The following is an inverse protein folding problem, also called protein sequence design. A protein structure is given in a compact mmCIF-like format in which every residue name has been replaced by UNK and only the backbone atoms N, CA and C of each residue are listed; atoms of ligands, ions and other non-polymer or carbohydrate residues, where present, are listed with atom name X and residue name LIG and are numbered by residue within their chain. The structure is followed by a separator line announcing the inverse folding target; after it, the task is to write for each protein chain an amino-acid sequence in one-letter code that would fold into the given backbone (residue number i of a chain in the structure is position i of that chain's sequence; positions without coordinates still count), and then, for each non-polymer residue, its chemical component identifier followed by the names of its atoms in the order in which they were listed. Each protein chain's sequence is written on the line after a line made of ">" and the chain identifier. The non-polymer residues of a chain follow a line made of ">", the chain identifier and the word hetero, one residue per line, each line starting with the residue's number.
data_IF_164653423355
#
_entry.id   IF_164653423355
#
_cell.length_a   1.000
_cell.length_b   1.000
_cell.length_c   1.000
_cell.angle_alpha   90.00
_cell.angle_beta   90.00
_cell.angle_gamma   90.00
#
_symmetry.space_group_name_H-M   'P 1'
#
loop_
_entity.id
_entity.type
_entity.pdbx_description
1 polymer ?
#
# COMPACT_ATOMS: atom_id res chain seq x y z
N UNK A 1 -74.43 48.15 30.25
CA UNK A 1 -73.46 46.26 30.69
C UNK A 1 -73.13 46.22 29.54
N UNK A 2 -71.49 46.21 29.87
CA UNK A 2 -70.76 45.52 28.67
C UNK A 2 -70.01 44.60 29.17
N UNK A 3 -69.89 43.48 29.10
CA UNK A 3 -69.17 42.25 29.66
C UNK A 3 -67.58 42.32 29.20
N UNK A 4 -67.12 42.33 29.92
CA UNK A 4 -65.60 41.90 29.20
C UNK A 4 -65.17 41.17 29.30
N UNK A 5 -64.97 40.38 27.78
CA UNK A 5 -63.90 39.35 27.73
C UNK A 5 -62.93 39.00 28.24
N UNK A 6 -62.48 37.66 29.30
CA UNK A 6 -61.50 37.80 29.81
C UNK A 6 -60.06 36.57 28.97
N UNK A 7 -59.30 37.34 28.35
CA UNK A 7 -58.41 36.75 27.83
C UNK A 7 -57.24 35.40 28.77
N UNK A 8 -57.49 34.85 28.50
CA UNK A 8 -56.22 34.17 29.46
C UNK A 8 -55.06 34.18 28.93
N UNK A 9 -54.06 34.50 29.39
CA UNK A 9 -52.75 34.32 29.06
C UNK A 9 -52.12 33.18 29.64
N UNK A 10 -51.96 31.80 28.90
CA UNK A 10 -51.19 31.25 29.74
C UNK A 10 -49.77 31.38 29.44
N UNK A 11 -48.78 31.93 30.64
CA UNK A 11 -47.56 31.99 30.23
C UNK A 11 -46.93 30.84 29.88
N UNK A 12 -46.28 30.92 29.05
CA UNK A 12 -44.77 30.30 28.17
C UNK A 12 -43.54 30.27 28.87
N UNK A 13 -43.57 28.89 30.11
CA UNK A 13 -42.61 28.45 30.50
C UNK A 13 -41.57 28.23 29.68
N UNK A 14 -40.37 28.86 30.17
CA UNK A 14 -39.02 28.57 29.70
C UNK A 14 -38.64 27.09 29.95
N UNK A 15 -38.29 26.39 28.74
CA UNK A 15 -38.07 24.88 29.03
C UNK A 15 -36.78 24.77 29.23
N UNK A 16 -36.39 24.82 30.15
CA UNK A 16 -35.16 24.99 31.10
C UNK A 16 -34.06 23.50 31.05
N UNK A 17 -33.88 22.56 29.64
CA UNK A 17 -33.59 21.56 29.32
C UNK A 17 -32.38 21.91 28.30
N UNK A 18 -32.32 22.57 27.40
CA UNK A 18 -31.05 23.39 27.00
C UNK A 18 -29.61 22.96 27.52
N UNK A 19 -29.43 23.48 28.99
CA UNK A 19 -27.96 23.35 29.68
C UNK A 19 -27.38 21.91 29.57
N UNK A 20 -28.21 20.74 30.17
CA UNK A 20 -27.87 18.87 30.48
C UNK A 20 -27.59 18.56 28.94
N UNK A 21 -28.33 19.28 28.05
CA UNK A 21 -28.66 18.76 26.58
C UNK A 21 -27.03 18.99 26.16
N UNK A 22 -26.31 20.32 26.24
CA UNK A 22 -25.10 21.13 25.70
C UNK A 22 -24.09 20.36 26.69
N UNK A 23 -24.19 19.82 27.53
CA UNK A 23 -22.98 19.43 28.50
C UNK A 23 -22.74 18.07 28.21
N UNK A 24 -23.87 17.18 28.08
CA UNK A 24 -24.08 16.13 27.18
C UNK A 24 -23.16 16.17 26.01
N UNK A 25 -23.53 16.51 25.04
CA UNK A 25 -23.18 16.99 23.60
C UNK A 25 -22.01 17.18 23.86
N UNK A 26 -21.51 17.98 24.21
CA UNK A 26 -19.61 18.49 24.74
C UNK A 26 -18.99 17.29 25.47
N UNK A 27 -19.39 16.57 26.13
CA UNK A 27 -18.77 15.36 26.25
C UNK A 27 -18.89 14.31 25.49
N UNK A 28 -19.71 13.78 24.57
CA UNK A 28 -19.63 13.08 23.64
C UNK A 28 -19.00 13.48 22.74
N UNK A 29 -19.08 15.04 21.98
CA UNK A 29 -17.68 15.66 21.39
C UNK A 29 -16.27 15.07 21.92
N UNK A 30 -15.64 15.45 23.35
CA UNK A 30 -14.22 15.23 23.68
C UNK A 30 -14.23 14.43 23.98
N UNK A 31 -15.11 13.03 23.99
CA UNK A 31 -14.85 11.52 24.19
C UNK A 31 -14.76 10.87 22.69
N UNK A 32 -15.30 11.47 21.95
CA UNK A 32 -14.95 10.85 20.06
C UNK A 32 -13.77 11.82 19.34
N UNK A 33 -13.69 12.49 20.10
CA UNK A 33 -12.25 13.48 19.68
C UNK A 33 -11.07 12.73 19.86
N UNK A 34 -10.95 12.66 21.52
CA UNK A 34 -9.91 12.37 22.43
C UNK A 34 -9.65 10.60 21.64
N UNK A 35 -10.97 9.73 21.79
CA UNK A 35 -10.89 8.16 21.23
C UNK A 35 -10.59 8.76 19.77
N UNK A 36 -10.59 9.24 18.71
CA UNK A 36 -10.39 9.25 17.69
C UNK A 36 -8.61 10.02 17.42
N UNK A 37 -8.33 10.75 18.16
CA UNK A 37 -6.81 11.07 18.99
C UNK A 37 -5.76 9.95 19.19
N UNK A 38 -6.71 9.19 20.02
CA UNK A 38 -5.86 8.28 20.57
C UNK A 38 -5.78 6.94 19.31
N UNK A 39 -6.73 6.61 18.78
CA UNK A 39 -7.27 5.45 17.58
C UNK A 39 -5.95 6.27 16.39
N UNK A 40 -6.04 7.58 16.02
CA UNK A 40 -4.68 7.58 15.39
C UNK A 40 -3.69 7.94 15.62
N UNK A 41 -3.27 8.24 17.06
CA UNK A 41 -1.68 7.91 17.43
C UNK A 41 -1.10 6.06 17.49
N UNK A 42 -2.29 5.57 18.30
CA UNK A 42 -1.83 4.19 18.75
C UNK A 42 -1.86 2.91 17.50
N UNK A 43 -2.64 3.35 16.30
CA UNK A 43 -2.81 2.59 14.91
C UNK A 43 -1.13 3.04 14.58
N UNK A 44 -0.73 4.01 14.80
CA UNK A 44 0.43 4.57 13.70
C UNK A 44 1.59 4.60 13.94
N UNK A 45 2.13 3.47 15.21
CA UNK A 45 3.37 3.32 15.79
C UNK A 45 3.62 2.53 16.86
N UNK A 46 3.89 1.39 16.42
CA UNK A 46 5.21 0.69 17.48
C UNK A 46 6.03 -0.17 16.26
N UNK A 47 7.14 1.09 15.47
CA UNK A 47 8.21 0.06 15.17
C UNK A 47 9.04 -0.36 16.17
N UNK A 48 9.18 -1.71 15.15
CA UNK A 48 10.13 -2.47 15.88
C UNK A 48 11.95 -2.16 15.23
N UNK A 49 12.30 -1.71 15.59
CA UNK A 49 13.95 -1.31 15.38
C UNK A 49 14.64 -2.56 16.05
N UNK A 50 15.75 -2.86 14.87
CA UNK A 50 16.73 -4.28 15.57
C UNK A 50 18.26 -3.90 15.71
N UNK A 51 18.33 -3.46 16.98
CA UNK A 51 19.70 -2.40 17.20
C UNK A 51 20.68 -3.24 16.70
N UNK A 52 20.71 -4.84 16.89
CA UNK A 52 22.11 -5.65 16.67
C UNK A 52 21.88 -6.08 15.41
N UNK A 53 23.16 -5.60 14.41
CA UNK A 53 23.42 -6.31 13.60
C UNK A 53 24.76 -7.38 14.04
N UNK A 54 24.80 -9.00 13.02
CA UNK A 54 25.48 -9.26 13.35
C UNK A 54 26.41 -9.71 12.16
N UNK A 55 28.04 -9.53 12.73
CA UNK A 55 28.79 -9.25 11.38
C UNK A 55 29.39 -11.04 11.50
N UNK A 56 28.71 -11.87 11.99
CA UNK A 56 29.41 -13.46 11.66
C UNK A 56 29.01 -13.69 10.32
N UNK A 57 29.58 -14.08 9.46
CA UNK A 57 29.10 -14.90 8.11
C UNK A 57 28.25 -15.94 7.96
N UNK A 58 27.42 -15.96 7.65
CA UNK A 58 26.62 -17.26 7.82
C UNK A 58 27.44 -18.72 7.40
N UNK A 59 27.21 -19.95 7.91
CA UNK A 59 28.32 -21.16 7.26
C UNK A 59 27.12 -21.30 5.85
N UNK A 60 28.50 -21.51 4.90
CA UNK A 60 27.81 -21.67 3.94
C UNK A 60 27.75 -21.17 2.98
N UNK A 61 27.50 -19.15 2.89
CA UNK A 61 27.17 -18.44 2.04
C UNK A 61 28.74 -17.41 1.69
N UNK A 62 28.92 -17.82 0.61
CA UNK A 62 29.63 -16.91 -0.27
C UNK A 62 30.00 -15.52 -0.66
N UNK A 63 30.40 -15.11 0.41
CA UNK A 63 30.68 -13.41 0.09
C UNK A 63 30.65 -12.98 -0.98
N UNK A 64 30.29 -11.49 -1.61
CA UNK A 64 30.04 -10.96 -3.06
C UNK A 64 30.73 -9.86 -2.63
N UNK A 65 31.62 -9.14 -3.56
CA UNK A 65 32.09 -8.16 -3.26
C UNK A 65 31.64 -6.83 -3.42
N UNK A 66 30.57 -6.81 -4.40
CA UNK A 66 29.83 -6.17 -4.43
C UNK A 66 28.35 -6.20 -4.99
N UNK A 67 26.92 -5.61 -4.92
CA UNK A 67 25.85 -5.80 -5.10
C UNK A 67 25.47 -4.16 -6.07
N UNK A 68 24.82 -4.26 -7.21
CA UNK A 68 23.97 -3.15 -7.72
C UNK A 68 22.71 -3.69 -7.72
N UNK A 69 21.82 -2.35 -7.38
CA UNK A 69 20.40 -3.00 -7.12
C UNK A 69 19.94 -1.85 -8.11
N UNK A 70 19.34 -2.10 -9.52
CA UNK A 70 18.43 -1.55 -10.43
C UNK A 70 17.07 -1.63 -9.76
N UNK A 71 16.33 -0.32 -9.61
CA UNK A 71 15.55 -0.04 -9.75
C UNK A 71 14.74 0.56 -10.69
N UNK A 72 13.53 0.23 -11.58
CA UNK A 72 13.15 0.78 -12.38
C UNK A 72 11.49 0.75 -12.46
N UNK A 73 11.28 2.53 -11.94
CA UNK A 73 9.89 2.58 -11.81
C UNK A 73 8.77 2.35 -12.69
N UNK A 74 7.71 1.72 -12.21
CA UNK A 74 6.22 1.41 -13.20
C UNK A 74 6.61 0.13 -14.04
N UNK A 75 8.02 -0.51 -14.07
CA UNK A 75 8.64 -1.82 -15.13
C UNK A 75 7.40 -2.89 -14.69
N UNK A 76 6.64 -2.90 -16.06
CA UNK A 76 5.55 -4.05 -15.82
C UNK A 76 6.23 -5.48 -16.67
N UNK A 77 5.69 -6.49 -16.09
CA UNK A 77 6.48 -7.95 -16.59
C UNK A 77 6.10 -7.86 -18.18
N UNK A 78 5.05 -7.29 -18.73
CA UNK A 78 5.08 -7.45 -20.06
C UNK A 78 5.67 -6.58 -20.97
N UNK A 79 6.64 -5.64 -20.41
CA UNK A 79 7.80 -4.80 -21.18
C UNK A 79 9.11 -5.96 -20.98
N UNK A 80 8.81 -7.18 -20.59
CA UNK A 80 10.09 -7.86 -20.14
C UNK A 80 9.63 -9.19 -21.35
N UNK A 81 8.52 -10.07 -21.07
CA UNK A 81 7.75 -11.05 -21.65
C UNK A 81 6.76 -10.55 -22.44
N UNK A 82 6.50 -10.01 -23.46
CA UNK A 82 5.44 -9.40 -24.70
C UNK A 82 4.21 -10.97 -24.77
N UNK A 83 4.68 -12.11 -24.13
CA UNK A 83 3.89 -12.80 -24.33
C UNK A 83 2.73 -12.72 -23.39
N UNK A 84 3.23 -12.16 -22.54
CA UNK A 84 2.71 -12.42 -21.08
C UNK A 84 1.55 -10.84 -21.35
N UNK A 85 1.41 -10.16 -22.06
CA UNK A 85 0.74 -8.82 -22.73
C UNK A 85 -0.97 -9.54 -22.77
N UNK A 86 -1.54 -10.66 -23.70
CA UNK A 86 -2.30 -11.01 -23.68
C UNK A 86 -2.77 -11.43 -22.43
N UNK A 87 -2.97 -11.34 -21.75
CA UNK A 87 -3.28 -11.84 -20.25
C UNK A 87 -3.86 -10.62 -19.61
N UNK A 88 -3.16 -9.60 -19.87
CA UNK A 88 -3.55 -7.88 -19.18
C UNK A 88 -4.40 -7.31 -20.33
N UNK A 89 -4.43 -7.71 -21.75
CA UNK A 89 -5.43 -6.91 -21.94
C UNK A 89 -6.50 -7.18 -22.65
N UNK A 90 -6.92 -8.92 -22.30
CA UNK A 90 -7.98 -9.64 -22.71
C UNK A 90 -8.94 -9.71 -21.17
N UNK A 91 -7.92 -9.49 -19.64
CA UNK A 91 -9.03 -9.42 -18.60
C UNK A 91 -9.27 -10.93 -18.23
N UNK A 92 -8.41 -11.85 -19.12
CA UNK A 92 -8.54 -13.71 -18.32
C UNK A 92 -7.40 -13.30 -17.03
N UNK A 93 -7.83 -14.53 -16.39
CA UNK A 93 -7.56 -15.21 -15.27
C UNK A 93 -6.28 -15.85 -15.72
N UNK A 94 -5.36 -15.29 -15.01
CA UNK A 94 -3.74 -16.22 -14.48
C UNK A 94 -3.77 -17.39 -14.13
N UNK A 95 -4.45 -18.21 -15.15
CA UNK A 95 -4.27 -20.03 -14.79
C UNK A 95 -3.09 -20.65 -15.59
N UNK A 96 -2.16 -21.03 -14.58
CA UNK A 96 -1.19 -21.76 -14.88
C UNK A 96 -1.75 -23.13 -15.68
N UNK A 97 -2.51 -23.34 -15.89
CA UNK A 97 -3.28 -24.55 -16.12
C UNK A 97 -3.58 -24.19 -17.92
N UNK A 98 -3.55 -22.68 -18.22
CA UNK A 98 -4.06 -22.38 -19.68
C UNK A 98 -2.67 -22.21 -20.48
N UNK A 99 -1.40 -21.89 -19.82
CA UNK A 99 -0.44 -21.83 -20.33
C UNK A 99 0.63 -23.01 -21.44
N UNK A 100 0.05 -24.10 -20.86
CA UNK A 100 0.18 -25.52 -21.84
C UNK A 100 -0.51 -25.78 -23.23
N UNK A 101 -1.61 -24.62 -23.35
CA UNK A 101 -2.41 -24.84 -24.31
C UNK A 101 -2.28 -23.54 -25.70
N UNK A 102 -1.53 -22.65 -25.48
CA UNK A 102 -1.21 -21.63 -26.49
C UNK A 102 0.17 -21.80 -27.16
N UNK A 103 -0.26 -23.13 -28.31
CA UNK A 103 0.50 -23.37 -29.37
C UNK A 103 -0.39 -22.88 -30.34
N UNK A 104 0.20 -21.73 -30.52
CA UNK A 104 -0.38 -20.53 -31.54
C UNK A 104 -1.70 -20.24 -32.19
N UNK A 105 -1.91 -19.48 -31.05
CA UNK A 105 -3.29 -18.44 -31.46
C UNK A 105 -2.89 -17.59 -32.85
N UNK A 106 -3.76 -17.75 -33.67
CA UNK A 106 -3.54 -17.46 -34.58
C UNK A 106 -4.12 -15.85 -35.34
N UNK A 107 -4.19 -15.64 -34.00
CA UNK A 107 -5.03 -13.88 -33.98
C UNK A 107 -3.32 -13.44 -33.99
N UNK A 108 -2.61 -12.93 -35.37
CA UNK A 108 -1.70 -12.07 -34.75
C UNK A 108 -1.02 -10.95 -34.73
N UNK A 109 -1.32 -10.26 -33.43
CA UNK A 109 -0.90 -9.34 -33.13
C UNK A 109 0.46 -9.67 -32.30
N UNK A 110 1.73 -9.99 -33.32
CA UNK A 110 2.97 -9.73 -32.73
C UNK A 110 2.89 -8.46 -32.58
N UNK A 111 2.82 -7.56 -32.20
CA UNK A 111 2.91 -6.30 -31.81
C UNK A 111 4.46 -6.53 -31.20
N UNK A 112 5.07 -6.20 -32.58
CA UNK A 112 6.60 -5.09 -32.44
C UNK A 112 6.48 -4.25 -31.15
N UNK A 113 6.60 -4.73 -30.14
CA UNK A 113 6.47 -3.89 -28.50
C UNK A 113 7.99 -3.86 -28.52
N UNK A 114 8.33 -2.66 -28.60
CA UNK A 114 9.86 -2.16 -27.56
C UNK A 114 10.02 -3.36 -26.15
N UNK A 115 10.45 -4.37 -26.20
CA UNK A 115 10.66 -5.23 -25.33
C UNK A 115 11.93 -5.50 -24.80
N UNK A 116 12.30 -5.28 -23.38
CA UNK A 116 13.60 -5.44 -22.91
C UNK A 116 14.30 -7.19 -23.39
N UNK A 117 14.56 -7.19 -24.41
CA UNK A 117 15.21 -8.64 -25.20
C UNK A 117 16.18 -9.15 -24.11
N UNK A 118 17.06 -8.46 -24.48
CA UNK A 118 18.05 -8.70 -23.82
C UNK A 118 18.34 -9.70 -22.23
N UNK A 119 17.13 -8.69 -21.39
CA UNK A 119 16.50 -9.19 -20.05
C UNK A 119 15.78 -10.39 -20.13
N UNK A 120 14.30 -10.71 -21.24
CA UNK A 120 13.96 -11.07 -21.31
C UNK A 120 14.08 -12.64 -21.90
N UNK A 121 15.22 -12.75 -22.91
CA UNK A 121 16.02 -13.89 -22.99
C UNK A 121 16.77 -14.58 -21.93
N UNK A 122 17.73 -13.33 -21.12
CA UNK A 122 18.40 -14.28 -20.12
C UNK A 122 17.50 -14.83 -19.15
N UNK A 123 16.58 -14.69 -19.26
CA UNK A 123 15.40 -15.55 -18.58
C UNK A 123 14.65 -16.59 -18.77
N UNK A 124 14.85 -16.57 -20.16
CA UNK A 124 14.07 -17.67 -20.93
C UNK A 124 15.32 -18.88 -21.14
N UNK A 125 16.08 -18.57 -20.49
CA UNK A 125 17.66 -19.09 -20.63
C UNK A 125 17.64 -20.42 -19.29
N UNK A 126 17.38 -21.47 -19.28
CA UNK A 126 17.38 -23.10 -18.54
C UNK A 126 19.24 -22.69 -18.37
N UNK A 127 20.33 -22.62 -18.44
CA UNK A 127 21.77 -22.54 -18.01
C UNK A 127 21.75 -21.24 -17.40
N UNK A 128 20.69 -20.19 -17.95
CA UNK A 128 21.41 -18.64 -16.89
C UNK A 128 21.78 -18.22 -15.98
N UNK A 129 22.20 -17.78 -15.22
CA UNK A 129 22.20 -18.18 -13.12
C UNK A 129 20.92 -16.46 -12.88
N UNK A 130 19.94 -16.50 -14.40
CA UNK A 130 19.17 -15.35 -13.94
C UNK A 130 18.03 -15.83 -13.37
N UNK A 131 17.20 -15.18 -12.32
CA UNK A 131 15.95 -15.76 -11.30
C UNK A 131 14.92 -14.54 -11.55
N UNK A 132 13.59 -14.62 -12.25
CA UNK A 132 12.45 -13.69 -12.83
C UNK A 132 11.25 -14.41 -11.33
N UNK A 133 10.97 -13.13 -10.51
CA UNK A 133 9.72 -13.01 -10.27
C UNK A 133 8.98 -12.29 -10.22
N UNK A 134 7.70 -12.55 -10.16
CA UNK A 134 6.82 -12.08 -10.47
C UNK A 134 5.88 -11.47 -9.18
N UNK A 135 5.49 -10.36 -9.18
CA UNK A 135 4.30 -10.04 -7.70
C UNK A 135 3.36 -9.42 -8.20
N UNK A 136 2.14 -9.87 -8.02
CA UNK A 136 0.64 -9.37 -8.32
C UNK A 136 0.90 -8.49 -7.20
N UNK A 137 0.82 -7.17 -7.38
CA UNK A 137 0.18 -5.91 -6.55
C UNK A 137 -1.24 -5.51 -6.31
N UNK A 138 -1.66 -5.93 -5.24
CA UNK A 138 -2.85 -5.00 -4.95
C UNK A 138 -2.85 -3.88 -5.13
N UNK A 139 -4.21 -3.07 -5.26
CA UNK A 139 -4.60 -1.70 -4.94
C UNK A 139 -3.80 -1.25 -3.72
N UNK A 140 -3.48 0.08 -3.01
CA UNK A 140 -2.75 1.20 -4.58
C UNK A 140 -0.99 0.67 -4.41
N UNK A 141 -1.29 0.65 -5.77
CA UNK A 141 0.21 0.45 -6.52
C UNK A 141 1.18 2.00 -6.49
N UNK A 142 1.66 3.02 -5.36
CA UNK A 142 2.03 3.81 -5.28
C UNK A 142 3.62 3.49 -4.97
N UNK A 143 4.77 3.87 -5.74
CA UNK A 143 6.07 3.84 -5.71
C UNK A 143 6.56 3.80 -4.58
N UNK A 144 6.34 4.58 -3.84
CA UNK A 144 6.78 4.88 -2.27
C UNK A 144 6.96 3.71 -1.40
N UNK A 145 5.30 3.61 -1.54
CA UNK A 145 4.65 2.28 -0.41
C UNK A 145 5.65 0.98 -1.14
N UNK A 146 5.85 0.84 -2.42
CA UNK A 146 6.63 -0.87 -2.71
C UNK A 146 7.86 -0.82 -2.43
N UNK A 147 8.91 0.74 -2.48
CA UNK A 147 10.12 1.09 -1.99
C UNK A 147 9.96 0.36 -0.54
N UNK A 148 9.08 1.27 -0.09
CA UNK A 148 9.50 1.18 1.77
C UNK A 148 9.10 -0.56 2.19
N UNK A 149 8.34 -1.43 1.53
CA UNK A 149 8.06 -2.87 1.64
C UNK A 149 8.88 -3.58 1.48
N UNK A 150 9.90 -3.06 0.14
CA UNK A 150 10.98 -3.84 -0.53
C UNK A 150 11.78 -3.82 0.41
N UNK A 151 12.49 -2.40 1.18
CA UNK A 151 13.68 -2.13 1.76
C UNK A 151 13.31 -2.35 3.54
N UNK A 152 11.80 -2.31 4.02
CA UNK A 152 11.82 -2.68 5.60
C UNK A 152 11.14 -4.24 5.34
N UNK A 153 10.63 -5.06 4.43
CA UNK A 153 9.76 -6.31 4.23
C UNK A 153 8.39 -6.14 5.37
N UNK A 154 8.09 -4.92 5.39
CA UNK A 154 6.76 -4.46 5.97
C UNK A 154 5.68 -4.52 4.93
N UNK A 155 4.65 -4.99 5.18
CA UNK A 155 3.10 -4.36 4.96
C UNK A 155 2.59 -2.98 4.58
N UNK A 156 2.88 -2.84 3.64
CA UNK A 156 1.98 -1.05 3.21
C UNK A 156 0.84 -1.30 4.47
N UNK A 157 0.77 0.40 5.17
CA UNK A 157 -0.15 0.51 6.19
C UNK A 157 -1.47 1.61 5.42
N UNK A 158 -2.80 1.29 5.28
CA UNK A 158 -3.50 1.63 4.33
C UNK A 158 -3.30 3.26 4.44
N UNK A 159 -3.15 3.72 6.05
CA UNK A 159 -3.18 5.29 6.31
C UNK A 159 -1.64 5.92 5.66
N UNK A 160 -0.96 5.14 5.67
CA UNK A 160 0.47 5.66 5.09
C UNK A 160 0.43 6.36 3.60
N UNK A 161 -0.57 6.36 2.79
CA UNK A 161 -0.61 7.06 1.49
C UNK A 161 -0.76 8.71 1.58
N UNK A 162 -1.36 9.45 2.73
CA UNK A 162 -1.51 10.39 2.57
C UNK A 162 0.41 10.83 3.25
N UNK A 163 1.04 10.38 3.84
CA UNK A 163 2.12 10.52 4.28
C UNK A 163 3.47 10.49 2.97
N UNK A 164 2.49 9.74 2.05
CA UNK A 164 3.68 9.40 0.61
C UNK A 164 4.02 10.37 -0.34
N UNK A 165 3.29 11.58 -0.48
CA UNK A 165 3.22 12.42 -1.06
C UNK A 165 4.51 13.90 -0.79
N UNK A 166 4.83 13.47 0.24
CA UNK A 166 6.24 14.49 1.17
C UNK A 166 6.79 13.43 2.36
N UNK A 167 7.41 12.22 1.81
CA UNK A 167 8.31 11.57 3.42
C UNK A 167 9.05 12.02 3.90
N UNK A 168 9.57 12.24 5.20
CA UNK A 168 10.50 12.50 6.19
C UNK A 168 11.46 11.12 5.65
N UNK A 169 12.38 11.10 6.28
CA UNK A 169 13.14 9.54 6.03
C UNK A 169 12.70 8.55 7.03
N UNK A 170 13.13 7.40 6.61
CA UNK A 170 12.53 6.04 7.00
C UNK A 170 13.42 5.72 8.01
N UNK A 171 13.16 5.85 8.92
CA UNK A 171 13.78 5.36 10.58
C UNK A 171 13.53 4.34 11.03
N UNK A 172 12.81 3.44 9.61
CA UNK A 172 12.46 1.86 10.05
C UNK A 172 14.06 0.98 10.02
N UNK A 173 14.09 -0.19 10.45
CA UNK A 173 15.51 -0.50 9.83
C UNK A 173 14.58 -1.76 8.02
N UNK A 174 15.96 -1.03 7.77
CA UNK A 174 15.38 -1.58 6.00
C UNK A 174 17.08 -2.15 5.62
N UNK A 175 17.05 -2.94 4.48
CA UNK A 175 18.33 -3.67 4.23
C UNK A 175 19.48 -2.85 3.59
N UNK A 176 19.05 -1.78 3.03
CA UNK A 176 20.11 -0.70 3.02
C UNK A 176 21.23 -0.26 4.20
N UNK A 177 20.41 0.19 5.39
CA UNK A 177 21.33 0.25 6.63
C UNK A 177 21.95 -1.00 6.74
N UNK A 178 21.22 -2.03 7.03
CA UNK A 178 22.31 -3.50 7.15
C UNK A 178 23.08 -3.84 5.94
N UNK A 179 23.53 -3.03 5.05
CA UNK A 179 24.45 -3.29 3.86
C UNK A 179 25.38 -2.52 3.42
N UNK A 180 26.08 -1.33 4.07
CA UNK A 180 26.54 -0.15 4.33
C UNK A 180 27.67 -0.81 5.06
#
# INVERSE_FOLDING_TARGET
>A
MRAKYGESTKAMEPCSTARPFHIRALLLAVLYVTGSFLFVTSMLSKTVTLTTVSNKTCRGVRGVDQVVVLLVDALRPDFVLPSLASHYLHGEKCSAAGAHGIRGGKDGIEQNRSSLTYIGENLMRADHPSHGFFFLSDTPTVTAQRIKALTTGTTPAFLEVGTNLNTDEVQMDNILFQMR
#
